data_IF_653813923394
#
_entry.id   IF_653813923394
#
_cell.length_a   1.000
_cell.length_b   1.000
_cell.length_c   1.000
_cell.angle_alpha   90.00
_cell.angle_beta   90.00
_cell.angle_gamma   90.00
#
_symmetry.space_group_name_H-M   'P 1'
#
loop_
_entity.id
_entity.type
_entity.pdbx_description
1 polymer ?
#
# COMPACT_ATOMS: atom_id res chain seq x y z
N UNK A 1 -9.22 5.60 6.36
CA UNK A 1 -9.74 4.58 6.29
C UNK A 1 -9.64 4.70 4.42
N UNK A 2 -9.81 4.04 3.93
CA UNK A 2 -9.79 3.87 2.34
C UNK A 2 -11.07 3.06 1.88
N UNK A 3 -12.18 4.14 1.39
CA UNK A 3 -13.41 3.48 0.83
C UNK A 3 -13.28 2.51 -0.33
N UNK A 4 -14.54 1.72 0.10
CA UNK A 4 -14.13 0.17 -1.55
C UNK A 4 -14.90 1.04 -2.39
N UNK A 5 -15.33 2.37 -2.42
CA UNK A 5 -15.74 2.97 -4.05
C UNK A 5 -14.54 3.63 -4.37
N UNK A 6 -13.54 3.24 -3.77
CA UNK A 6 -12.05 4.15 -4.86
C UNK A 6 -11.25 3.09 -5.42
N UNK A 7 -11.75 1.75 -5.01
CA UNK A 7 -11.12 0.37 -5.41
C UNK A 7 -11.81 -0.04 -6.76
N UNK A 8 -12.59 1.04 -7.63
CA UNK A 8 -12.88 0.62 -9.09
C UNK A 8 -13.53 -1.01 -9.07
N UNK A 9 -14.74 -0.83 -8.26
CA UNK A 9 -14.99 -2.83 -8.05
C UNK A 9 -14.19 -4.06 -7.86
N UNK A 10 -13.28 -3.66 -6.90
CA UNK A 10 -12.49 -4.70 -5.99
C UNK A 10 -13.37 -4.33 -4.48
N UNK A 11 -13.64 -5.48 -4.44
CA UNK A 11 -14.12 -5.74 -2.97
C UNK A 11 -13.17 -6.67 -2.32
N UNK A 12 -12.81 -6.61 -1.43
CA UNK A 12 -11.94 -6.91 -0.34
C UNK A 12 -12.62 -8.19 0.16
N UNK A 13 -11.87 -8.82 0.38
CA UNK A 13 -12.63 -10.28 1.09
C UNK A 13 -11.78 -10.80 2.40
N UNK A 14 -12.11 -11.09 3.27
CA UNK A 14 -11.66 -12.21 4.43
C UNK A 14 -10.52 -13.46 3.79
N UNK A 15 -9.63 -13.34 4.46
CA UNK A 15 -8.97 -14.79 3.26
C UNK A 15 -8.19 -14.32 2.40
N UNK A 16 -8.27 -13.10 2.06
CA UNK A 16 -7.79 -13.11 0.49
C UNK A 16 -6.36 -12.69 0.79
N UNK A 17 -5.24 -12.70 0.41
CA UNK A 17 -3.72 -11.90 -0.01
C UNK A 17 -3.45 -10.80 -1.20
N UNK A 18 -3.28 -9.52 -0.50
CA UNK A 18 -3.52 -8.50 -1.59
C UNK A 18 -1.90 -7.96 -1.53
N UNK A 19 -1.54 -7.43 -3.04
CA UNK A 19 -0.26 -6.91 -3.09
C UNK A 19 -0.31 -5.29 -2.01
N UNK A 20 0.35 -5.06 -1.46
CA UNK A 20 -0.03 -4.09 -0.69
C UNK A 20 1.77 -3.31 -0.08
N UNK A 21 1.40 -2.21 -0.07
CA UNK A 21 2.88 -1.06 0.14
C UNK A 21 2.26 0.32 0.88
N UNK A 22 3.35 0.51 1.31
CA UNK A 22 2.92 2.15 2.17
C UNK A 22 4.08 3.08 1.71
N UNK A 23 4.39 4.21 1.72
CA UNK A 23 5.42 5.11 1.92
C UNK A 23 5.00 6.20 2.24
N UNK A 24 6.47 6.37 2.93
CA UNK A 24 6.70 7.46 3.77
C UNK A 24 7.70 8.55 2.97
N UNK A 25 7.33 9.32 2.63
CA UNK A 25 7.96 10.56 1.77
C UNK A 25 8.37 12.00 2.93
N UNK A 26 9.42 12.09 3.42
CA UNK A 26 10.55 13.32 4.17
C UNK A 26 10.84 14.20 2.81
N UNK A 27 9.38 15.29 2.92
CA UNK A 27 9.44 16.20 2.39
C UNK A 27 9.27 17.73 2.76
N UNK A 28 10.10 18.13 3.68
CA UNK A 28 9.61 19.18 4.57
C UNK A 28 10.44 20.87 3.86
N UNK A 29 10.66 20.89 3.11
CA UNK A 29 10.69 21.85 2.11
C UNK A 29 10.86 21.97 0.70
N UNK A 30 10.04 21.50 0.34
CA UNK A 30 9.36 21.71 -1.19
C UNK A 30 10.10 20.22 -2.49
N UNK A 31 10.67 19.49 -2.00
CA UNK A 31 11.12 18.23 -2.67
C UNK A 31 11.35 17.35 -2.10
N UNK A 32 10.92 15.73 -1.95
CA UNK A 32 10.97 15.00 -1.50
C UNK A 32 12.94 14.66 -1.15
N UNK A 33 13.19 14.95 -0.06
CA UNK A 33 14.66 14.72 0.07
C UNK A 33 14.87 12.92 0.37
N UNK A 34 13.95 12.38 0.90
CA UNK A 34 13.90 10.84 1.43
C UNK A 34 12.64 9.59 0.83
N UNK A 35 12.24 9.03 1.16
CA UNK A 35 11.41 8.10 0.82
C UNK A 35 12.11 6.59 1.72
N UNK A 36 10.95 6.41 2.52
CA UNK A 36 11.11 4.85 3.51
C UNK A 36 9.91 4.30 2.63
N UNK A 37 10.30 2.74 2.42
CA UNK A 37 8.95 1.67 1.38
C UNK A 37 8.58 0.75 2.82
N UNK A 38 7.63 0.58 2.97
CA UNK A 38 7.38 -0.80 3.69
C UNK A 38 8.46 -1.89 3.27
N UNK A 39 8.41 -2.00 2.07
CA UNK A 39 8.91 -3.53 0.87
C UNK A 39 9.42 -2.50 -0.14
N UNK A 40 10.58 -3.01 -0.85
CA UNK A 40 10.90 -3.04 -2.54
C UNK A 40 12.05 -1.68 -2.38
N UNK A 41 11.89 -0.85 -3.65
CA UNK A 41 12.94 0.22 -4.30
C UNK A 41 11.57 1.33 -4.25
N UNK A 42 11.96 2.40 -4.35
CA UNK A 42 11.47 3.74 -4.44
C UNK A 42 10.64 4.15 -5.95
N UNK A 43 10.83 3.26 -7.14
CA UNK A 43 10.21 3.31 -7.93
C UNK A 43 8.80 1.93 -7.61
N UNK A 44 8.41 1.85 -6.44
CA UNK A 44 7.00 0.86 -6.00
C UNK A 44 5.94 1.43 -6.80
N UNK A 45 5.97 2.83 -7.06
CA UNK A 45 4.69 3.42 -7.22
C UNK A 45 4.44 3.25 -9.03
N UNK A 46 5.51 2.89 -9.15
CA UNK A 46 4.95 2.10 -10.83
C UNK A 46 5.43 0.59 -11.00
N UNK A 47 5.72 0.13 -9.98
CA UNK A 47 6.28 -1.16 -9.98
C UNK A 47 5.48 -2.49 -8.79
N UNK A 48 4.45 -2.65 -9.37
CA UNK A 48 3.57 -3.46 -8.46
C UNK A 48 4.36 -4.80 -7.61
N UNK A 49 5.60 -5.37 -8.82
CA UNK A 49 5.71 -6.53 -8.19
C UNK A 49 6.85 -6.54 -6.84
N UNK A 50 7.24 -5.15 -6.44
CA UNK A 50 7.98 -5.06 -5.40
C UNK A 50 7.09 -5.01 -3.96
N UNK A 51 5.44 -5.02 -3.70
CA UNK A 51 4.68 -4.88 -3.25
C UNK A 51 5.20 -6.05 -2.08
N UNK A 52 4.47 -5.83 -1.06
CA UNK A 52 4.84 -6.94 0.50
C UNK A 52 3.13 -7.49 0.44
N UNK A 53 2.79 -8.66 1.00
CA UNK A 53 1.52 -9.22 0.89
C UNK A 53 1.11 -9.30 2.08
N UNK A 54 -0.47 -8.66 1.98
CA UNK A 54 -0.87 -8.37 3.42
C UNK A 54 -2.19 -9.50 3.18
N UNK A 55 -2.39 -10.27 4.23
CA UNK A 55 -3.66 -10.89 4.58
C UNK A 55 -4.23 -10.08 4.85
N UNK A 56 -5.78 -10.41 4.39
CA UNK A 56 -6.81 -9.47 4.89
C UNK A 56 -7.89 -10.51 6.27
N UNK A 57 -7.59 -10.22 7.07
CA UNK A 57 -8.32 -10.50 8.49
C UNK A 57 -9.64 -10.51 8.40
N UNK A 58 -10.66 -11.24 8.56
CA UNK A 58 -11.91 -10.73 9.62
C UNK A 58 -11.58 -10.01 10.38
N UNK A 59 -12.76 -8.82 10.34
CA UNK A 59 -12.73 -8.48 12.06
C UNK A 59 -12.91 -9.05 12.80
N UNK A 60 -11.80 -9.41 13.85
CA UNK A 60 -11.81 -9.96 15.14
C UNK A 60 -13.12 -9.27 16.19
N UNK A 61 -14.33 -9.88 16.26
CA UNK A 61 -15.55 -9.20 17.06
C UNK A 61 -14.72 -8.85 18.77
#
# INVERSE_FOLDING_TARGET
AIPYTELRGYHPRAGETIGFNLALDDADDRERVRQFLWRGRPDASRNRFSFGRAYLQSPTM
#
